data_IF_967645456610
#
_entry.id   IF_967645456610
#
_cell.length_a   1.000
_cell.length_b   1.000
_cell.length_c   1.000
_cell.angle_alpha   90.00
_cell.angle_beta   90.00
_cell.angle_gamma   90.00
#
_symmetry.space_group_name_H-M   'P 1'
#
loop_
_entity.id
_entity.type
_entity.pdbx_description
1 polymer ?
#
# COMPACT_ATOMS: atom_id res chain seq x y z
N UNK A 1 17.32 -12.13 -19.40
CA UNK A 1 17.99 -13.02 -18.57
C UNK A 1 16.71 -13.99 -18.25
N UNK A 2 16.84 -14.93 -18.74
CA UNK A 2 15.88 -16.39 -18.94
C UNK A 2 16.83 -17.14 -16.94
N UNK A 3 15.51 -17.89 -16.50
CA UNK A 3 16.43 -19.03 -15.55
C UNK A 3 16.98 -19.94 -15.96
N UNK A 4 18.49 -19.77 -15.50
CA UNK A 4 19.49 -20.83 -16.01
C UNK A 4 18.38 -22.38 -15.96
N UNK A 5 18.84 -23.20 -16.89
CA UNK A 5 18.93 -24.43 -16.61
C UNK A 5 19.87 -25.11 -15.58
N UNK A 6 18.25 -25.65 -14.99
CA UNK A 6 17.90 -26.56 -13.66
C UNK A 6 17.70 -25.79 -12.33
N UNK A 7 17.63 -24.07 -12.49
CA UNK A 7 17.12 -23.04 -11.74
C UNK A 7 15.86 -24.07 -10.90
N UNK A 8 15.56 -24.03 -9.40
CA UNK A 8 15.06 -24.35 -9.06
C UNK A 8 13.65 -23.03 -8.79
N UNK A 9 12.12 -23.51 -9.14
CA UNK A 9 11.15 -22.67 -8.81
C UNK A 9 10.95 -22.57 -7.10
N UNK A 10 10.80 -21.48 -6.67
CA UNK A 10 10.66 -21.42 -5.46
C UNK A 10 8.80 -20.68 -5.37
N UNK A 11 7.95 -21.53 -5.87
CA UNK A 11 6.51 -21.13 -6.06
C UNK A 11 5.91 -20.68 -4.72
N UNK A 12 6.45 -21.01 -3.41
CA UNK A 12 5.93 -20.68 -2.16
C UNK A 12 6.74 -19.06 -1.96
N UNK A 13 7.08 -18.67 -1.88
CA UNK A 13 8.31 -17.66 -1.80
C UNK A 13 7.35 -16.54 -1.60
N UNK A 14 6.35 -15.93 -1.83
CA UNK A 14 5.54 -14.86 -1.52
C UNK A 14 4.75 -15.15 -0.77
N UNK A 15 4.61 -16.49 -0.16
CA UNK A 15 3.83 -16.89 0.36
C UNK A 15 4.44 -17.11 1.90
N UNK A 16 5.62 -17.35 1.81
CA UNK A 16 6.41 -18.14 3.40
C UNK A 16 7.04 -16.14 3.60
N UNK A 17 6.69 -15.38 2.52
CA UNK A 17 7.52 -14.23 2.76
C UNK A 17 6.16 -13.13 3.55
N UNK A 18 4.67 -13.71 3.23
CA UNK A 18 3.41 -13.09 3.96
C UNK A 18 3.39 -13.48 4.73
N UNK A 19 3.77 -15.06 5.20
CA UNK A 19 2.84 -15.57 6.26
C UNK A 19 3.92 -15.91 7.38
N UNK A 20 5.26 -15.37 7.16
CA UNK A 20 6.83 -14.84 8.13
C UNK A 20 6.44 -15.54 9.78
N UNK A 21 5.73 -15.09 10.21
CA UNK A 21 5.36 -15.74 11.70
C UNK A 21 4.80 -17.19 11.93
N UNK A 22 4.02 -17.77 11.05
CA UNK A 22 3.26 -18.85 11.57
C UNK A 22 4.40 -20.07 10.88
N UNK A 23 4.99 -20.34 12.49
CA UNK A 23 5.98 -21.73 12.84
C UNK A 23 5.90 -22.69 11.80
N UNK A 24 5.57 -22.92 10.46
CA UNK A 24 5.66 -24.33 9.77
C UNK A 24 7.22 -24.66 9.16
N UNK A 25 7.74 -25.04 9.79
CA UNK A 25 8.86 -26.14 9.04
C UNK A 25 8.63 -26.95 7.98
N UNK A 26 7.83 -26.33 6.92
CA UNK A 26 7.43 -27.42 6.19
C UNK A 26 8.37 -26.63 4.78
N UNK A 27 9.05 -25.92 4.45
CA UNK A 27 9.20 -25.43 3.13
C UNK A 27 11.05 -25.24 3.64
N UNK A 28 11.24 -25.31 4.52
CA UNK A 28 12.84 -24.56 4.62
C UNK A 28 13.50 -25.31 4.11
N UNK A 29 14.06 -25.31 3.05
CA UNK A 29 14.58 -25.74 1.53
C UNK A 29 16.14 -24.98 1.92
N UNK A 30 17.57 -25.61 2.18
CA UNK A 30 18.57 -25.54 2.66
C UNK A 30 19.10 -23.98 1.70
N UNK A 31 18.37 -23.81 0.98
CA UNK A 31 18.84 -22.28 0.40
C UNK A 31 18.44 -21.19 0.93
N UNK A 32 16.95 -21.11 1.59
CA UNK A 32 16.57 -20.43 2.17
C UNK A 32 17.34 -20.52 3.57
N UNK A 33 18.10 -21.49 4.08
CA UNK A 33 18.88 -20.55 4.95
C UNK A 33 20.01 -20.08 4.90
N UNK A 34 20.44 -20.10 3.74
CA UNK A 34 21.55 -19.62 2.88
C UNK A 34 21.77 -17.41 2.89
N UNK A 35 20.38 -17.66 2.78
CA UNK A 35 20.04 -16.17 2.24
C UNK A 35 18.56 -15.29 2.43
N UNK A 36 18.71 -14.21 3.49
CA UNK A 36 18.03 -13.88 4.02
C UNK A 36 17.05 -13.11 3.07
N UNK A 37 15.92 -12.81 3.62
CA UNK A 37 14.68 -11.44 2.78
C UNK A 37 15.40 -10.34 2.27
N UNK A 38 16.17 -9.71 2.50
CA UNK A 38 16.63 -8.48 2.26
C UNK A 38 17.57 -8.58 0.97
N UNK A 39 18.42 -9.57 0.81
CA UNK A 39 19.31 -10.43 -0.21
C UNK A 39 17.92 -10.66 -1.24
N UNK A 40 17.19 -11.26 -0.75
CA UNK A 40 15.94 -12.06 -2.01
C UNK A 40 15.64 -10.85 -2.71
N UNK A 41 15.18 -9.72 -1.68
CA UNK A 41 14.17 -8.87 -2.50
C UNK A 41 15.33 -7.84 -3.28
N UNK A 42 17.01 -7.67 -2.38
CA UNK A 42 17.64 -6.73 -3.45
C UNK A 42 17.72 -7.25 -4.50
N UNK A 43 18.11 -8.72 -4.59
CA UNK A 43 18.19 -9.30 -5.84
C UNK A 43 17.45 -9.08 -6.99
N UNK A 44 15.97 -9.36 -6.94
CA UNK A 44 14.81 -9.38 -7.61
C UNK A 44 14.81 -7.83 -8.16
N UNK A 45 14.67 -6.58 -7.46
CA UNK A 45 14.79 -5.42 -7.57
C UNK A 45 16.19 -5.32 -8.48
N UNK A 46 17.59 -5.10 -7.95
CA UNK A 46 18.20 -5.26 -8.87
C UNK A 46 18.00 -5.85 -10.13
N UNK A 47 17.67 -7.42 -10.55
CA UNK A 47 17.26 -7.97 -11.79
C UNK A 47 16.09 -6.98 -12.50
N UNK A 48 15.08 -6.34 -12.05
CA UNK A 48 13.81 -5.65 -12.59
C UNK A 48 14.59 -4.78 -12.59
N UNK A 49 15.50 -3.42 -12.14
CA UNK A 49 15.87 -2.46 -12.20
C UNK A 49 16.32 -3.02 -13.90
N UNK A 50 17.70 -3.62 -13.91
CA UNK A 50 19.04 -3.98 -15.12
C UNK A 50 17.54 -4.42 -16.12
N UNK A 51 17.03 -4.82 -15.86
CA UNK A 51 15.53 -5.22 -16.95
C UNK A 51 15.54 -4.08 -17.40
N UNK A 52 14.79 -3.48 -16.65
CA UNK A 52 14.17 -1.84 -17.18
C UNK A 52 14.99 -0.78 -17.82
N UNK A 53 16.29 -0.79 -17.27
CA UNK A 53 17.08 0.02 -18.02
C UNK A 53 18.05 -0.42 -19.23
N UNK A 54 18.14 -1.54 -19.65
CA UNK A 54 18.23 -2.43 -20.89
C UNK A 54 17.05 -2.62 -21.67
N UNK A 55 15.68 -2.40 -21.36
CA UNK A 55 14.28 -2.40 -22.53
C UNK A 55 14.56 -0.95 -22.66
N UNK A 56 14.89 0.20 -22.17
CA UNK A 56 15.05 1.40 -22.13
C UNK A 56 15.93 1.95 -23.30
N UNK A 57 17.26 1.57 -22.39
CA UNK A 57 18.17 1.87 -23.75
C UNK A 57 18.27 1.32 -25.03
N UNK A 58 17.52 -0.03 -25.18
CA UNK A 58 17.43 -0.24 -26.65
C UNK A 58 16.47 -0.09 -26.89
N UNK A 59 15.05 0.30 -26.77
CA UNK A 59 13.97 0.50 -27.18
C UNK A 59 13.34 2.00 -27.41
N UNK A 60 14.28 3.29 -26.44
CA UNK A 60 14.20 4.13 -26.35
C UNK A 60 15.85 5.02 -26.87
N UNK A 61 16.14 4.15 -27.41
CA UNK A 61 17.71 4.49 -27.41
C UNK A 61 18.21 6.20 -28.10
N UNK A 62 17.33 6.87 -28.84
CA UNK A 62 17.03 7.92 -28.99
C UNK A 62 16.53 9.14 -28.07
N UNK A 63 16.16 8.43 -27.01
CA UNK A 63 16.14 9.53 -25.39
C UNK A 63 17.55 9.42 -24.73
N UNK A 64 18.53 8.66 -24.68
CA UNK A 64 19.57 8.70 -24.32
C UNK A 64 20.88 8.93 -25.12
N UNK A 65 20.94 9.35 -25.95
CA UNK A 65 21.63 9.63 -27.43
C UNK A 65 22.99 10.38 -26.85
N UNK A 66 22.04 11.51 -26.36
CA UNK A 66 23.00 13.06 -25.92
C UNK A 66 23.19 13.41 -24.65
N UNK A 67 22.42 12.54 -23.75
CA UNK A 67 22.15 12.34 -22.42
C UNK A 67 22.39 11.33 -21.28
N UNK A 68 23.11 11.95 -20.35
CA UNK A 68 23.36 10.51 -19.52
C UNK A 68 21.85 10.92 -18.67
N UNK A 69 21.31 9.40 -17.92
CA UNK A 69 20.06 9.04 -17.59
C UNK A 69 20.52 9.29 -16.12
N UNK A 70 19.68 9.78 -15.07
CA UNK A 70 19.94 9.98 -14.00
C UNK A 70 18.27 9.23 -13.41
N UNK A 71 19.08 8.18 -12.53
CA UNK A 71 17.81 6.67 -12.17
C UNK A 71 17.25 7.25 -10.89
N UNK A 72 15.77 7.21 -10.66
CA UNK A 72 15.19 7.08 -9.39
C UNK A 72 14.45 6.48 -9.30
N UNK A 73 14.37 5.64 -8.21
CA UNK A 73 13.35 4.84 -7.83
C UNK A 73 12.28 5.63 -6.43
N UNK A 74 11.10 4.79 -6.59
CA UNK A 74 9.76 5.10 -5.54
C UNK A 74 9.38 3.68 -5.37
N UNK A 75 9.91 3.04 -4.37
CA UNK A 75 9.11 2.03 -3.86
C UNK A 75 8.06 2.18 -2.92
N UNK A 76 6.71 1.00 -3.14
CA UNK A 76 5.61 1.10 -2.74
C UNK A 76 6.14 0.22 -1.38
N UNK A 77 5.14 0.72 -0.35
CA UNK A 77 5.29 0.37 0.88
C UNK A 77 3.74 -0.17 1.50
N UNK A 78 3.22 -1.06 2.25
CA UNK A 78 2.38 -1.04 2.55
C UNK A 78 1.72 -0.41 3.65
N UNK A 79 1.05 0.62 3.59
CA UNK A 79 0.64 1.66 4.74
C UNK A 79 0.58 1.67 6.36
N UNK A 80 0.35 0.91 6.53
CA UNK A 80 0.85 0.53 8.42
C UNK A 80 1.18 0.12 8.52
N UNK A 81 2.75 -0.05 7.88
CA UNK A 81 4.06 -0.70 8.11
C UNK A 81 5.01 0.94 7.81
N UNK A 82 4.66 1.73 7.26
CA UNK A 82 5.10 3.38 6.92
C UNK A 82 5.09 3.78 8.48
N UNK A 83 4.79 3.41 9.27
CA UNK A 83 4.81 3.91 11.08
C UNK A 83 5.95 3.04 11.54
N UNK A 84 6.65 2.28 10.83
CA UNK A 84 7.24 1.07 11.72
C UNK A 84 9.15 1.18 10.97
N UNK A 85 9.40 1.92 11.74
CA UNK A 85 10.80 2.50 11.26
C UNK A 85 11.96 1.57 10.85
N UNK A 86 12.34 0.48 11.51
CA UNK A 86 12.97 -0.94 10.98
C UNK A 86 12.35 -1.52 9.61
N UNK A 87 11.34 -1.18 9.24
CA UNK A 87 10.57 -1.55 8.32
C UNK A 87 11.13 -0.49 7.29
N UNK A 88 10.49 0.53 7.10
CA UNK A 88 11.24 1.86 6.42
C UNK A 88 12.81 1.59 6.14
N UNK A 89 13.19 1.51 6.95
CA UNK A 89 14.94 0.97 7.21
C UNK A 89 15.25 0.30 6.00
N UNK A 90 14.68 -0.91 6.29
CA UNK A 90 14.67 -2.01 5.62
C UNK A 90 14.66 -1.99 3.87
N UNK A 91 13.44 -1.27 3.89
CA UNK A 91 13.38 -1.17 2.36
C UNK A 91 13.77 0.12 1.64
N UNK A 92 14.73 1.24 2.51
CA UNK A 92 15.37 2.23 2.01
C UNK A 92 16.35 1.43 1.91
N UNK A 93 17.34 0.87 2.33
CA UNK A 93 18.15 -0.37 2.31
C UNK A 93 17.98 -1.08 1.54
N UNK A 94 17.10 -1.66 1.14
CA UNK A 94 17.14 -2.54 -0.05
C UNK A 94 17.19 -2.41 -1.52
N UNK A 95 16.49 -1.27 -1.40
CA UNK A 95 16.27 -0.47 -2.60
C UNK A 95 17.38 -0.04 -2.91
N UNK A 96 17.87 1.22 -2.12
CA UNK A 96 19.43 1.51 -2.26
C UNK A 96 20.72 0.82 -2.67
N UNK A 97 20.77 -0.92 -1.93
CA UNK A 97 21.45 -2.24 -2.48
C UNK A 97 21.38 -2.41 -3.74
N UNK A 98 20.04 -2.34 -4.09
CA UNK A 98 19.60 -3.01 -5.26
C UNK A 98 20.10 -2.24 -7.20
N UNK A 99 19.68 -0.67 -6.21
CA UNK A 99 20.28 0.09 -7.01
C UNK A 99 21.67 0.63 -7.34
N UNK A 100 22.78 0.56 -6.64
CA UNK A 100 23.78 0.10 -6.34
C UNK A 100 24.38 -1.32 -7.25
N UNK A 101 23.49 -2.45 -6.57
CA UNK A 101 24.04 -3.69 -7.51
C UNK A 101 23.91 -3.68 -9.19
N UNK A 102 22.69 -3.02 -9.79
CA UNK A 102 22.66 -2.69 -11.02
C UNK A 102 23.27 -1.82 -11.87
N UNK A 103 23.86 -1.20 -10.56
CA UNK A 103 25.18 0.26 -11.57
C UNK A 103 26.19 -0.36 -11.96
N UNK A 104 26.83 -1.67 -10.64
CA UNK A 104 28.13 -2.03 -10.37
C UNK A 104 28.33 -3.44 -11.63
N UNK A 105 26.73 -3.85 -11.89
CA UNK A 105 26.80 -4.57 -13.14
C UNK A 105 27.90 -6.27 -12.64
N UNK A 106 27.80 -6.41 -11.08
CA UNK A 106 27.79 -7.70 -10.58
C UNK A 106 26.81 -8.50 -10.93
N UNK A 107 27.39 -10.01 -10.80
CA UNK A 107 26.31 -11.16 -10.98
C UNK A 107 25.27 -10.72 -9.94
N UNK A 108 23.73 -10.92 -10.09
CA UNK A 108 22.83 -10.63 -9.45
C UNK A 108 22.85 -12.13 -8.54
N UNK A 109 23.33 -12.24 -7.50
CA UNK A 109 23.86 -13.47 -6.48
C UNK A 109 23.98 -13.17 -5.21
N UNK A 110 23.66 -14.42 -4.27
CA UNK A 110 23.65 -13.78 -3.10
C UNK A 110 24.81 -13.37 -2.32
N UNK A 111 26.10 -13.57 -2.32
CA UNK A 111 27.51 -13.11 -2.57
C UNK A 111 27.48 -11.72 -3.00
N UNK A 112 27.42 -11.30 -3.88
CA UNK A 112 26.78 -9.74 -4.24
C UNK A 112 26.02 -9.33 -3.92
N UNK A 113 24.60 -9.58 -3.50
CA UNK A 113 23.68 -8.96 -2.55
C UNK A 113 24.41 -8.96 -0.79
N UNK A 114 25.20 -9.82 -0.49
CA UNK A 114 25.58 -9.46 0.69
C UNK A 114 26.33 -8.02 0.81
N UNK A 115 27.20 -8.43 -0.10
CA UNK A 115 28.16 -7.08 -0.45
C UNK A 115 27.96 -5.85 -0.23
N UNK A 116 26.78 -5.73 -1.26
CA UNK A 116 25.99 -4.28 -1.35
C UNK A 116 25.39 -3.95 -0.15
N UNK A 117 24.59 -4.95 0.23
CA UNK A 117 23.82 -4.71 1.96
C UNK A 117 25.00 -4.06 3.10
N UNK A 118 26.29 -4.73 2.65
CA UNK A 118 27.23 -4.48 4.09
C UNK A 118 27.61 -3.32 3.75
N UNK A 119 27.90 -2.39 2.65
CA UNK A 119 28.44 -1.47 2.28
C UNK A 119 27.80 -0.31 3.33
N UNK A 120 28.68 0.34 3.92
CA UNK A 120 28.12 1.62 5.23
C UNK A 120 27.09 2.75 4.47
N UNK A 121 27.72 3.23 3.18
CA UNK A 121 27.03 3.82 2.38
C UNK A 121 25.19 3.41 2.40
N UNK A 122 25.21 2.42 1.89
CA UNK A 122 23.74 1.63 1.82
C UNK A 122 23.15 1.18 3.47
N UNK A 123 23.65 1.06 4.71
CA UNK A 123 23.26 0.92 5.40
C UNK A 123 23.09 2.33 6.04
N UNK A 124 23.77 3.36 5.77
CA UNK A 124 23.55 5.03 6.59
C UNK A 124 22.06 5.31 5.55
N UNK A 125 21.82 4.75 4.01
CA UNK A 125 20.90 5.36 3.05
C UNK A 125 19.50 4.28 4.15
N UNK A 126 19.89 3.71 4.53
CA UNK A 126 18.46 2.71 5.20
C UNK A 126 18.19 3.35 6.33
N UNK A 127 19.00 4.03 7.43
CA UNK A 127 18.79 4.28 8.45
C UNK A 127 18.25 6.41 8.19
N UNK A 128 18.99 6.95 7.28
CA UNK A 128 18.86 8.19 6.87
C UNK A 128 17.94 8.46 5.62
N UNK A 129 16.84 9.12 5.52
CA UNK A 129 16.00 9.49 4.23
C UNK A 129 16.37 10.30 3.47
N UNK A 130 17.35 11.49 3.65
CA UNK A 130 17.91 12.56 2.88
C UNK A 130 18.47 11.78 2.29
N UNK A 131 19.90 10.89 2.72
CA UNK A 131 20.93 9.72 1.94
C UNK A 131 20.60 8.81 1.12
N UNK A 132 18.95 8.34 1.19
CA UNK A 132 18.59 7.36 0.34
C UNK A 132 17.87 8.46 -0.66
N UNK A 133 17.20 9.75 -0.25
CA UNK A 133 17.00 10.58 -1.67
C UNK A 133 17.80 10.95 -2.57
N UNK A 134 19.30 11.45 -1.89
CA UNK A 134 20.32 12.00 -2.35
C UNK A 134 20.71 10.75 -3.51
N UNK A 135 20.40 9.32 -3.20
CA UNK A 135 20.48 8.17 -4.31
C UNK A 135 19.60 8.00 -5.22
N UNK A 136 18.79 8.65 -4.98
CA UNK A 136 17.47 8.32 -5.44
C UNK A 136 16.43 7.21 -5.29
N UNK A 137 16.69 7.40 -3.93
CA UNK A 137 15.26 6.21 -3.55
C UNK A 137 14.67 7.15 -2.69
N UNK A 138 13.08 6.67 -2.84
CA UNK A 138 12.30 7.24 -2.11
C UNK A 138 11.43 5.89 -1.86
N UNK A 139 10.63 5.91 -0.19
CA UNK A 139 9.96 4.58 0.07
C UNK A 139 8.67 5.48 0.25
N UNK A 140 7.39 5.25 -0.30
CA UNK A 140 5.92 6.13 -0.30
C UNK A 140 4.92 4.88 -0.13
N UNK A 141 4.10 5.18 1.16
CA UNK A 141 3.00 4.12 1.03
C UNK A 141 2.04 4.27 -0.41
N UNK A 142 1.88 2.89 -0.27
CA UNK A 142 1.41 2.47 -1.40
C UNK A 142 -0.28 3.12 -1.41
N UNK A 143 -0.49 3.31 -0.69
CA UNK A 143 -2.23 3.90 -0.51
C UNK A 143 -2.05 5.52 -1.55
N UNK A 144 -0.62 6.72 -0.57
CA UNK A 144 -0.54 7.06 -1.35
C UNK A 144 -0.64 7.40 -2.97
N UNK A 145 0.66 6.77 -2.92
CA UNK A 145 0.91 6.09 -4.92
C UNK A 145 -0.46 5.84 -5.69
N UNK A 146 -1.70 4.98 -5.14
CA UNK A 146 -2.43 4.51 -5.74
C UNK A 146 -3.64 5.52 -5.74
N UNK A 147 -3.38 6.47 -5.37
CA UNK A 147 -4.54 8.35 -4.63
C UNK A 147 -3.58 8.96 -5.66
N UNK A 148 -2.42 9.33 -6.02
CA UNK A 148 -1.71 9.90 -6.42
C UNK A 148 -3.00 10.56 -8.16
N UNK A 149 -3.43 10.08 -9.00
CA UNK A 149 -3.70 10.30 -10.06
C UNK A 149 -4.57 10.77 -9.54
N UNK A 150 -6.02 10.69 -8.55
CA UNK A 150 -7.49 11.07 -8.21
C UNK A 150 -7.21 12.21 -7.69
N UNK A 151 -6.28 12.75 -6.59
CA UNK A 151 -5.41 12.91 -5.81
C UNK A 151 -4.85 14.60 -7.00
N UNK A 152 -4.65 14.55 -7.87
CA UNK A 152 -4.71 15.44 -9.06
C UNK A 152 -5.59 15.87 -10.07
N UNK A 153 -6.52 14.71 -9.76
CA UNK A 153 -7.51 14.92 -10.97
C UNK A 153 -8.25 16.50 -10.36
N UNK A 154 -9.64 16.20 -11.52
CA UNK A 154 -10.24 17.68 -11.09
C UNK A 154 -11.75 16.94 -10.67
N UNK A 155 -11.74 15.71 -10.40
CA UNK A 155 -13.28 14.98 -10.13
C UNK A 155 -12.72 15.06 -8.22
N UNK A 156 -11.73 15.51 -7.92
CA UNK A 156 -11.22 15.36 -6.34
C UNK A 156 -12.18 16.30 -5.40
N UNK A 157 -12.49 15.94 -4.43
CA UNK A 157 -12.79 16.38 -3.34
C UNK A 157 -11.88 16.55 -2.13
N UNK A 158 -11.92 17.37 -1.05
CA UNK A 158 -11.50 17.30 -0.07
C UNK A 158 -12.23 16.46 1.30
N UNK A 159 -11.74 15.41 2.03
CA UNK A 159 -12.17 15.12 3.33
C UNK A 159 -12.10 13.78 3.54
N UNK A 160 -12.45 12.93 3.90
CA UNK A 160 -12.49 10.96 4.52
C UNK A 160 -13.04 10.54 3.05
N UNK A 161 -12.41 9.30 3.29
CA UNK A 161 -12.05 8.51 2.16
C UNK A 161 -11.57 7.19 2.60
N UNK A 162 -12.28 5.97 2.04
CA UNK A 162 -11.46 4.60 2.33
C UNK A 162 -10.89 4.00 1.09
N UNK A 163 -9.58 3.41 0.82
CA UNK A 163 -8.92 2.50 0.15
C UNK A 163 -8.95 1.11 0.36
N UNK A 164 -9.55 0.12 -0.26
CA UNK A 164 -9.31 -1.36 -0.29
C UNK A 164 -8.25 -1.65 -1.54
N UNK A 165 -7.21 -2.26 -1.23
CA UNK A 165 -6.67 -2.73 -2.24
C UNK A 165 -6.69 -4.26 -1.82
N UNK A 166 -7.17 -4.97 -3.17
CA UNK A 166 -7.35 -6.66 -2.86
C UNK A 166 -6.08 -7.05 -3.80
N UNK A 167 -4.99 -7.60 -3.38
CA UNK A 167 -3.76 -8.22 -3.98
C UNK A 167 -4.28 -9.44 -3.85
N UNK A 168 -3.32 -10.39 -4.58
CA UNK A 168 -3.25 -11.75 -4.48
C UNK A 168 -3.14 -12.63 -3.39
N UNK A 169 -2.21 -11.76 -1.91
CA UNK A 169 -2.06 -12.58 -1.15
C UNK A 169 -2.73 -11.59 0.42
N UNK A 170 -2.38 -9.74 0.18
CA UNK A 170 -3.42 -9.21 0.87
C UNK A 170 -4.06 -8.26 0.38
N UNK A 171 -4.60 -8.39 1.69
CA UNK A 171 -6.22 -6.94 1.89
C UNK A 171 -5.67 -6.05 2.69
N UNK A 172 -5.69 -4.81 1.99
CA UNK A 172 -4.69 -3.74 2.51
C UNK A 172 -5.97 -2.30 2.76
N UNK A 173 -6.70 -2.12 3.92
CA UNK A 173 -7.56 -1.46 3.90
C UNK A 173 -6.85 0.11 4.69
N UNK A 174 -7.49 0.93 4.42
CA UNK A 174 -7.38 2.44 4.58
C UNK A 174 -8.06 3.82 4.66
N UNK A 175 -8.04 4.50 5.65
CA UNK A 175 -8.60 5.43 5.87
C UNK A 175 -7.96 6.31 5.51
N UNK A 176 -8.02 7.71 4.98
CA UNK A 176 -7.26 8.76 5.08
C UNK A 176 -8.14 9.98 4.45
N UNK A 177 -7.65 10.97 5.28
CA UNK A 177 -8.48 12.66 4.65
C UNK A 177 -7.56 12.63 3.29
N UNK A 178 -8.09 13.75 2.71
CA UNK A 178 -7.42 14.08 1.59
C UNK A 178 -7.62 16.20 1.75
N UNK A 179 -6.51 16.01 2.28
CA UNK A 179 -7.07 18.12 2.11
C UNK A 179 -5.91 19.17 1.40
N UNK A 180 -6.41 20.11 0.44
CA UNK A 180 -5.39 20.80 0.27
C UNK A 180 -4.39 21.52 0.83
N UNK A 181 -3.18 21.92 0.52
CA UNK A 181 -1.93 22.54 1.49
C UNK A 181 -2.34 24.06 1.36
N UNK A 182 -2.30 24.86 1.99
CA UNK A 182 -3.07 26.44 1.63
C UNK A 182 -2.04 27.62 1.37
N UNK A 183 -1.10 27.06 1.26
CA UNK A 183 0.35 27.65 1.74
C UNK A 183 1.13 27.12 0.20
N UNK A 184 0.88 25.97 -0.22
CA UNK A 184 1.65 25.61 -1.99
C UNK A 184 0.57 25.60 -2.61
N UNK A 185 -1.07 25.39 -2.80
CA UNK A 185 -1.81 25.75 -3.79
C UNK A 185 -2.95 24.40 -3.48
N UNK A 186 -2.64 23.67 -5.22
CA UNK A 186 -3.96 22.51 -4.81
C UNK A 186 -3.10 21.25 -4.52
N UNK A 187 -1.82 20.95 -3.98
CA UNK A 187 -0.96 20.04 -3.87
C UNK A 187 -1.38 19.21 -2.51
N UNK A 188 -1.68 17.80 -2.97
CA UNK A 188 -2.51 17.11 -1.74
C UNK A 188 -1.96 16.89 -0.48
N UNK A 189 -2.22 17.01 0.47
CA UNK A 189 -1.77 16.19 1.72
C UNK A 189 -2.62 14.81 1.89
N UNK A 190 -2.03 14.08 2.29
CA UNK A 190 -2.68 12.67 2.55
C UNK A 190 -2.71 12.84 4.22
N UNK A 191 -3.55 12.25 5.08
CA UNK A 191 -3.27 12.32 6.13
C UNK A 191 -4.03 10.88 6.62
N UNK A 192 -3.64 9.93 6.91
CA UNK A 192 -3.55 8.64 7.03
C UNK A 192 -4.34 8.32 8.44
N UNK A 193 -5.49 8.11 8.79
CA UNK A 193 -6.18 7.88 9.62
C UNK A 193 -6.46 6.54 10.38
N UNK A 194 -6.32 5.22 9.84
CA UNK A 194 -6.08 3.74 10.14
C UNK A 194 -5.81 3.50 9.31
N UNK A 195 -4.81 1.80 9.22
CA UNK A 195 -4.61 1.00 8.38
C UNK A 195 -4.69 -0.33 8.69
N UNK A 196 -5.01 -1.58 7.70
CA UNK A 196 -5.03 -2.78 8.24
C UNK A 196 -4.73 -3.47 7.33
N UNK A 197 -3.80 -4.86 7.26
CA UNK A 197 -2.93 -5.49 6.30
C UNK A 197 -3.35 -6.91 6.73
N UNK A 198 -4.41 -7.62 6.26
CA UNK A 198 -4.43 -8.93 6.44
C UNK A 198 -3.95 -10.18 5.07
N UNK A 199 -3.76 -10.87 5.52
CA UNK A 199 -3.59 -12.10 4.72
C UNK A 199 -4.92 -12.88 3.72
N UNK A 200 -5.59 -11.52 3.60
CA UNK A 200 -7.44 -12.11 2.98
C UNK A 200 -6.81 -11.61 1.13
N UNK A 201 -6.27 -11.74 0.61
CA UNK A 201 -6.19 -11.24 -0.66
C UNK A 201 -6.93 -12.69 -1.67
N UNK A 202 -6.86 -12.78 -2.85
CA UNK A 202 -7.79 -13.58 -3.94
C UNK A 202 -6.79 -14.99 -3.96
N UNK A 203 -5.47 -15.11 -3.85
CA UNK A 203 -4.85 -16.34 -3.51
C UNK A 203 -4.78 -17.01 -2.06
N UNK A 204 -4.60 -16.02 -0.99
CA UNK A 204 -4.87 -16.40 0.68
C UNK A 204 -5.80 -17.07 0.21
N UNK A 205 -7.37 -16.48 -0.18
CA UNK A 205 -8.90 -17.39 -0.29
C UNK A 205 -8.86 -18.54 -0.64
N UNK A 206 -8.24 -18.77 -1.51
CA UNK A 206 -7.83 -20.57 -2.23
C UNK A 206 -6.86 -21.50 -1.72
N UNK A 207 -6.00 -20.84 -0.96
CA UNK A 207 -4.76 -21.26 0.40
C UNK A 207 -5.83 -21.90 1.63
N UNK A 208 -6.43 -20.64 2.07
CA UNK A 208 -7.36 -20.60 3.24
C UNK A 208 -8.44 -21.77 3.14
N UNK A 209 -8.97 -22.18 1.96
CA UNK A 209 -10.21 -23.22 1.84
C UNK A 209 -9.02 -25.14 1.44
N UNK A 210 -7.86 -24.89 1.02
CA UNK A 210 -7.32 -25.89 1.14
C UNK A 210 -6.68 -26.36 2.68
N UNK A 211 -6.64 -25.33 3.01
CA UNK A 211 -6.47 -25.80 4.98
C UNK A 211 -7.71 -26.04 5.48
N UNK A 212 -8.94 -26.00 4.85
CA UNK A 212 -10.26 -26.28 5.93
C UNK A 212 -10.88 -25.38 5.99
N UNK A 213 -10.56 -23.96 6.06
CA UNK A 213 -10.96 -22.52 6.01
C UNK A 213 -12.28 -22.54 5.34
N UNK A 214 -13.51 -22.70 5.79
CA UNK A 214 -14.76 -22.35 5.21
C UNK A 214 -14.76 -20.86 4.81
N UNK A 215 -15.90 -20.92 3.60
CA UNK A 215 -16.05 -19.67 2.66
C UNK A 215 -16.04 -18.59 3.80
N UNK A 216 -17.59 -18.91 4.36
CA UNK A 216 -17.83 -18.05 5.43
C UNK A 216 -17.20 -17.29 6.78
N UNK A 217 -16.56 -18.11 7.21
CA UNK A 217 -15.35 -17.86 7.92
C UNK A 217 -14.30 -16.42 7.36
N UNK A 218 -13.75 -17.28 5.76
CA UNK A 218 -13.15 -16.28 5.24
C UNK A 218 -14.11 -14.65 5.03
N UNK A 219 -14.93 -14.79 4.57
CA UNK A 219 -15.14 -13.43 4.52
C UNK A 219 -15.96 -13.00 5.87
N UNK A 220 -16.23 -13.82 6.67
CA UNK A 220 -16.33 -12.82 7.89
C UNK A 220 -15.15 -11.99 8.60
N UNK A 221 -13.79 -12.98 8.56
CA UNK A 221 -12.83 -12.32 8.22
C UNK A 221 -12.81 -11.03 7.97
N UNK A 222 -12.93 -11.15 6.46
CA UNK A 222 -12.84 -9.76 5.49
C UNK A 222 -14.10 -8.81 5.93
N UNK A 223 -14.75 -8.99 6.32
CA UNK A 223 -16.12 -7.79 7.08
C UNK A 223 -15.84 -7.31 8.26
N UNK A 224 -15.08 -8.24 9.27
CA UNK A 224 -14.73 -7.71 10.60
C UNK A 224 -13.24 -6.31 10.08
N UNK A 225 -12.56 -6.59 9.30
CA UNK A 225 -11.14 -6.10 9.37
C UNK A 225 -11.89 -4.52 8.66
N UNK A 226 -12.59 -4.87 7.36
CA UNK A 226 -13.49 -3.48 7.20
C UNK A 226 -14.16 -2.23 7.86
N UNK A 227 -15.42 -3.29 8.67
CA UNK A 227 -16.05 -2.92 10.07
C UNK A 227 -15.17 -2.40 11.28
N UNK A 228 -13.98 -2.89 11.51
CA UNK A 228 -13.18 -2.97 12.54
C UNK A 228 -12.42 -0.95 12.44
N UNK A 229 -12.30 -1.35 10.75
CA UNK A 229 -11.84 -0.07 10.48
C UNK A 229 -12.28 1.00 10.00
N UNK A 230 -13.65 1.42 9.94
CA UNK A 230 -14.70 2.17 9.71
C UNK A 230 -15.12 2.48 11.11
N UNK A 231 -15.10 1.90 12.33
CA UNK A 231 -15.48 1.89 13.75
C UNK A 231 -14.45 2.34 14.14
N UNK A 232 -13.06 2.04 13.99
CA UNK A 232 -11.83 2.90 14.74
C UNK A 232 -12.30 4.17 14.26
N UNK A 233 -11.75 4.40 12.94
CA UNK A 233 -11.77 6.02 12.40
C UNK A 233 -12.97 6.68 13.18
N UNK A 234 -14.50 6.26 13.10
CA UNK A 234 -15.38 7.39 13.41
C UNK A 234 -15.04 7.57 14.50
N UNK A 235 -14.40 6.85 15.81
CA UNK A 235 -14.53 6.59 17.37
C UNK A 235 -13.43 7.39 17.50
N UNK A 236 -11.98 7.19 17.08
CA UNK A 236 -10.99 7.97 17.53
C UNK A 236 -9.77 8.53 16.40
N UNK A 237 -10.50 9.08 15.45
CA UNK A 237 -9.66 9.48 14.44
C UNK A 237 -9.84 10.51 13.72
N UNK A 238 -10.98 10.22 13.05
CA UNK A 238 -12.14 11.62 12.51
C UNK A 238 -13.40 11.71 13.02
N UNK A 239 -13.86 11.44 14.60
CA UNK A 239 -15.39 11.71 14.82
C UNK A 239 -15.99 12.15 14.25
N UNK A 240 -15.71 13.58 13.88
CA UNK A 240 -16.55 14.84 13.21
C UNK A 240 -16.42 15.22 11.74
N UNK A 241 -16.36 13.78 10.57
CA UNK A 241 -16.37 13.86 9.63
C UNK A 241 -17.24 13.88 9.02
N UNK A 242 -18.21 15.04 8.10
CA UNK A 242 -19.01 14.78 7.78
C UNK A 242 -19.50 13.58 7.04
N UNK A 243 -18.61 12.68 6.72
CA UNK A 243 -18.77 11.46 5.89
C UNK A 243 -19.63 10.57 7.31
N UNK A 244 -20.21 10.54 8.16
CA UNK A 244 -20.91 9.95 9.31
C UNK A 244 -22.13 10.55 9.75
N UNK A 245 -22.53 11.95 8.89
CA UNK A 245 -23.67 12.16 8.99
C UNK A 245 -25.07 11.71 7.51
N UNK A 246 -26.23 12.00 8.17
CA UNK A 246 -26.95 11.45 7.27
C UNK A 246 -27.12 12.85 5.83
N UNK A 247 -27.59 11.77 5.01
CA UNK A 247 -27.20 12.47 3.93
C UNK A 247 -26.04 12.70 3.08
N UNK A 248 -24.74 12.04 3.96
CA UNK A 248 -23.39 11.80 3.33
C UNK A 248 -23.06 10.55 3.45
N UNK A 249 -22.06 10.33 2.33
CA UNK A 249 -21.61 8.67 1.91
C UNK A 249 -20.31 8.67 2.00
N UNK A 250 -19.68 7.31 2.78
CA UNK A 250 -18.34 7.48 2.74
C UNK A 250 -17.26 6.70 1.31
N UNK A 251 -16.73 7.55 0.60
CA UNK A 251 -16.49 7.69 -0.61
C UNK A 251 -15.34 6.04 -0.34
N UNK A 252 -15.50 4.93 -1.57
CA UNK A 252 -14.59 4.22 -1.13
C UNK A 252 -13.72 3.80 -2.64
N UNK A 253 -12.17 3.63 -2.64
CA UNK A 253 -11.38 3.64 -3.78
C UNK A 253 -11.51 1.62 -3.56
N UNK A 254 -12.06 0.86 -4.23
CA UNK A 254 -11.50 -0.60 -4.44
C UNK A 254 -10.21 -0.92 -5.70
N UNK A 255 -9.32 -1.34 -5.31
CA UNK A 255 -8.47 -1.07 -6.01
C UNK A 255 -7.30 -2.32 -5.98
N UNK A 256 -6.52 -2.45 -6.89
CA UNK A 256 -5.83 -3.99 -6.69
C UNK A 256 -6.22 -5.29 -7.43
N UNK A 257 -5.38 -5.78 -8.38
CA UNK A 257 -5.18 -7.18 -9.60
C UNK A 257 -6.47 -7.63 -9.11
N UNK A 258 -7.07 -7.84 -7.74
CA UNK A 258 -8.14 -8.77 -6.94
C UNK A 258 -9.34 -7.90 -6.96
N UNK A 259 -9.31 -6.83 -7.38
CA UNK A 259 -10.75 -5.36 -6.81
C UNK A 259 -11.85 -6.09 -7.98
N UNK A 260 -11.92 -6.96 -9.00
CA UNK A 260 -12.72 -7.25 -9.97
C UNK A 260 -13.09 -8.91 -9.54
N UNK A 261 -12.25 -9.32 -8.41
CA UNK A 261 -12.54 -10.86 -8.11
C UNK A 261 -14.08 -11.14 -7.01
N UNK A 262 -15.26 -12.22 -7.63
CA UNK A 262 -16.60 -12.07 -7.78
C UNK A 262 -16.29 -11.56 -5.82
N UNK A 263 -15.91 -12.60 -5.19
CA UNK A 263 -15.86 -12.94 -3.56
C UNK A 263 -15.53 -11.39 -3.19
N UNK A 264 -14.43 -10.64 -3.42
CA UNK A 264 -14.19 -9.66 -2.75
C UNK A 264 -14.98 -8.08 -2.68
N UNK A 265 -15.39 -8.49 -4.38
CA UNK A 265 -16.37 -7.52 -4.75
C UNK A 265 -17.60 -7.59 -3.85
N UNK A 266 -18.45 -8.69 -4.09
CA UNK A 266 -20.06 -9.28 -2.91
C UNK A 266 -19.12 -8.47 -1.27
N UNK A 267 -18.15 -8.70 -0.94
CA UNK A 267 -17.94 -8.35 0.65
C UNK A 267 -17.50 -6.78 0.08
N UNK A 268 -17.89 -6.23 -0.22
CA UNK A 268 -16.86 -4.21 -0.28
C UNK A 268 -18.85 -4.32 -0.81
N UNK A 269 -19.33 -4.54 -1.35
CA UNK A 269 -20.89 -4.38 -1.80
C UNK A 269 -21.84 -4.32 -0.49
N UNK A 270 -21.33 -4.86 0.30
CA UNK A 270 -22.44 -5.73 1.54
C UNK A 270 -22.05 -4.48 2.76
N UNK A 271 -21.00 -3.62 2.32
CA UNK A 271 -20.78 -2.13 3.22
C UNK A 271 -21.76 -1.29 3.27
N UNK A 272 -21.98 -1.14 1.94
CA UNK A 272 -23.51 -0.23 2.08
C UNK A 272 -24.73 -0.25 2.55
N UNK A 273 -25.07 -1.35 2.24
CA UNK A 273 -26.44 -1.40 3.56
C UNK A 273 -26.15 -1.91 4.99
N UNK A 274 -24.66 -2.97 5.29
CA UNK A 274 -24.61 -2.61 6.88
C UNK A 274 -24.08 -1.09 7.04
N UNK A 275 -23.76 -0.08 6.59
CA UNK A 275 -23.26 1.17 6.99
C UNK A 275 -25.00 1.90 7.33
N UNK A 276 -25.45 1.80 6.02
CA UNK A 276 -26.91 2.51 6.09
C UNK A 276 -27.73 2.01 7.65
N UNK A 277 -27.40 0.19 8.07
CA UNK A 277 -28.26 -0.02 8.93
C UNK A 277 -27.57 0.60 10.80
N UNK A 278 -26.12 0.42 10.14
CA UNK A 278 -24.88 0.62 11.80
C UNK A 278 -24.59 1.98 12.05
N UNK A 279 -25.20 3.02 10.79
CA UNK A 279 -25.02 4.31 10.76
C UNK A 279 -25.69 5.33 10.56
N UNK A 280 -25.48 6.46 10.99
CA UNK A 280 -26.19 7.69 10.86
C UNK A 280 -26.35 8.17 9.24
N UNK A 281 -25.11 7.72 9.02
CA UNK A 281 -24.93 8.12 7.46
C UNK A 281 -25.56 7.20 5.76
N UNK A 282 -25.58 7.66 4.51
CA UNK A 282 -26.32 6.86 3.48
C UNK A 282 -25.67 5.75 2.94
N UNK A 283 -24.87 5.33 3.75
CA UNK A 283 -23.66 4.20 3.00
C UNK A 283 -22.58 5.01 2.75
N UNK A 284 -22.46 3.86 1.54
CA UNK A 284 -20.75 4.23 1.00
C UNK A 284 -21.02 4.42 -0.54
N UNK A 285 -20.28 4.86 -0.98
CA UNK A 285 -19.84 5.25 -2.86
C UNK A 285 -18.72 4.44 -3.04
N UNK A 286 -19.03 3.72 -4.12
CA UNK A 286 -17.63 3.56 -5.04
C UNK A 286 -17.53 4.79 -6.12
N UNK A 287 -16.03 4.93 -5.48
CA UNK A 287 -15.32 6.02 -6.66
C UNK A 287 -14.85 5.27 -8.10
N UNK A 288 -15.23 5.76 -8.71
CA UNK A 288 -14.83 5.00 -10.50
C UNK A 288 -13.29 4.73 -10.48
N UNK A 289 -12.51 3.99 -10.56
CA UNK A 289 -10.94 3.92 -10.71
C UNK A 289 -10.69 5.05 -11.57
N UNK A 290 -9.58 5.58 -11.55
CA UNK A 290 -8.86 6.46 -12.58
C UNK A 290 -9.13 5.11 -13.97
N UNK A 291 -8.58 6.24 -15.39
CA UNK A 291 -7.95 5.77 -16.40
C UNK A 291 -6.94 5.93 -16.35
N UNK A 292 -5.98 4.55 -17.34
CA UNK A 292 -4.70 5.10 -17.50
C UNK A 292 -4.40 6.19 -18.72
N UNK A 293 -3.36 7.07 -18.34
CA UNK A 293 -3.27 8.30 -19.50
C UNK A 293 -3.38 7.41 -20.59
N UNK A 294 -4.52 7.46 -21.80
CA UNK A 294 -4.58 6.94 -23.20
C UNK A 294 -3.17 7.05 -24.05
N UNK A 295 -2.55 8.17 -23.82
CA UNK A 295 -1.00 7.90 -24.37
C UNK A 295 0.04 7.18 -23.78
N UNK A 296 -0.40 6.11 -22.43
CA UNK A 296 0.71 5.60 -22.15
C UNK A 296 0.73 4.10 -23.07
N UNK A 297 2.40 3.95 -23.35
CA UNK A 297 2.91 2.99 -24.47
C UNK A 297 2.61 1.96 -23.06
N UNK A 298 1.23 0.96 -23.57
CA UNK A 298 1.02 -0.40 -23.01
C UNK A 298 2.46 -1.57 -23.53
N UNK A 299 3.08 -1.47 -24.49
CA UNK A 299 4.13 -2.17 -25.11
C UNK A 299 3.30 -2.92 -25.61
N UNK A 300 1.65 -2.88 -25.61
CA UNK A 300 0.43 -3.88 -26.61
C UNK A 300 0.25 -5.16 -25.49
N UNK A 301 0.07 -4.42 -23.93
CA UNK A 301 -0.34 -5.12 -22.47
C UNK A 301 -2.00 -4.52 -22.61
N UNK A 302 -2.74 -5.50 -22.01
CA UNK A 302 -3.96 -5.19 -21.92
C UNK A 302 -3.93 -4.84 -20.33
N UNK A 303 -3.55 -3.48 -19.76
CA UNK A 303 -3.42 -3.39 -18.73
C UNK A 303 -4.42 -2.49 -18.11
N UNK A 304 -5.04 -2.35 -16.62
CA UNK A 304 -6.31 -1.94 -16.36
C UNK A 304 -5.61 -1.02 -14.93
N UNK A 305 -5.96 -0.06 -15.01
CA UNK A 305 -5.50 0.93 -13.64
C UNK A 305 -5.58 0.57 -12.58
N UNK A 306 -6.98 -0.76 -12.42
CA UNK A 306 -6.35 -1.43 -10.80
C UNK A 306 -5.12 -1.84 -10.59
N UNK A 307 -4.88 -2.75 -11.66
CA UNK A 307 -3.25 -3.24 -11.72
C UNK A 307 -2.05 -2.45 -11.80
N UNK A 308 -2.12 -1.08 -12.46
CA UNK A 308 -1.20 0.11 -12.56
C UNK A 308 -0.96 0.74 -11.50
N UNK A 309 -2.21 0.93 -10.91
CA UNK A 309 -2.27 2.60 -10.12
C UNK A 309 -1.23 3.02 -8.77
N UNK A 310 -0.93 1.73 -8.36
CA UNK A 310 0.28 2.23 -7.41
C UNK A 310 1.76 2.68 -8.21
N UNK A 311 1.52 1.43 -9.19
CA UNK A 311 2.57 2.08 -10.33
C UNK A 311 3.08 3.16 -11.15
N UNK A 312 2.02 3.54 -11.47
CA UNK A 312 2.06 4.73 -11.52
C UNK A 312 1.66 5.90 -11.40
N UNK A 313 1.25 5.77 -9.53
CA UNK A 313 1.39 7.10 -8.69
C UNK A 313 2.59 6.98 -8.21
N UNK A 314 3.52 6.09 -8.35
CA UNK A 314 5.01 5.80 -8.20
C UNK A 314 5.98 6.24 -9.21
N UNK A 315 5.39 6.66 -10.57
CA UNK A 315 5.97 7.22 -11.09
C UNK A 315 6.06 8.79 -11.51
N UNK A 316 5.41 9.75 -10.41
CA UNK A 316 5.89 11.10 -10.48
C UNK A 316 6.55 10.93 -9.58
N UNK A 317 7.34 12.48 -9.79
CA UNK A 317 8.75 12.19 -8.69
C UNK A 317 7.91 12.44 -7.38
N UNK A 318 9.00 12.09 -6.30
CA UNK A 318 8.47 12.44 -5.00
C UNK A 318 7.75 13.46 -4.16
N UNK A 319 8.27 14.62 -4.89
CA UNK A 319 7.86 15.96 -4.18
C UNK A 319 6.63 16.13 -4.81
N UNK A 320 6.22 15.40 -5.79
CA UNK A 320 4.72 15.74 -6.66
C UNK A 320 3.61 14.82 -5.81
N UNK A 321 3.92 14.08 -5.08
CA UNK A 321 3.35 13.08 -4.92
C UNK A 321 2.51 13.63 -4.30
N UNK A 322 2.92 14.41 -3.16
CA UNK A 322 1.97 15.25 -2.33
C UNK A 322 3.00 14.95 -0.46
N UNK A 323 2.05 15.41 0.18
CA UNK A 323 2.39 15.96 1.51
C UNK A 323 1.96 14.52 2.26
N UNK A 324 2.31 13.63 3.17
CA UNK A 324 2.33 12.43 3.74
C UNK A 324 1.80 12.62 5.36
N UNK A 325 0.90 12.26 5.75
CA UNK A 325 0.72 12.50 7.35
C UNK A 325 0.66 10.67 7.50
N UNK A 326 1.45 10.14 8.31
CA UNK A 326 1.17 8.24 8.60
C UNK A 326 -0.05 8.52 9.65
N UNK A 327 0.09 7.27 10.27
CA UNK A 327 -0.89 7.41 10.64
C UNK A 327 -0.68 7.52 11.99
N UNK A 328 0.72 7.80 12.51
CA UNK A 328 1.30 8.07 14.22
C UNK A 328 2.00 9.36 13.93
N UNK A 329 1.65 10.09 12.72
CA UNK A 329 1.34 11.63 12.80
C UNK A 329 0.25 12.21 13.12
N UNK A 330 -0.97 11.53 12.76
CA UNK A 330 -2.37 12.21 12.51
C UNK A 330 -2.77 11.33 14.07
N UNK A 331 -3.16 12.66 15.11
CA UNK A 331 -3.32 12.72 15.90
C UNK A 331 -4.80 12.06 16.44
N UNK A 332 -5.26 11.12 17.68
CA UNK A 332 -6.20 10.86 17.77
C UNK A 332 -6.93 11.97 18.36
N UNK A 333 -8.28 11.59 17.51
CA UNK A 333 -9.97 12.55 18.17
C UNK A 333 -10.93 11.74 18.90
N UNK A 334 -11.00 12.22 20.51
CA UNK A 334 -11.52 10.96 21.20
C UNK A 334 -12.94 11.99 21.13
N UNK A 335 -13.63 11.05 20.77
CA UNK A 335 -15.37 11.92 21.16
C UNK A 335 -15.54 12.11 22.49
N UNK A 336 -15.51 13.41 23.31
CA UNK A 336 -15.53 13.56 24.56
C UNK A 336 -17.07 13.30 25.02
N UNK A 337 -16.92 11.98 25.65
CA UNK A 337 -18.57 11.70 26.67
C UNK A 337 -18.41 12.93 27.27
N UNK A 338 -19.45 13.96 26.66
CA UNK A 338 -20.49 15.08 28.28
C UNK A 338 -20.93 13.78 28.89
N UNK A 339 -19.70 14.16 30.14
CA UNK A 339 -20.64 13.80 31.54
C UNK A 339 -21.87 14.03 32.17
N UNK A 340 -22.39 15.17 31.51
CA UNK A 340 -23.06 15.95 31.76
C UNK A 340 -24.55 15.45 31.49
N UNK A 341 -25.17 14.46 31.75
CA UNK A 341 -26.36 13.74 32.62
C UNK A 341 -26.88 13.59 33.73
N UNK A 342 -25.92 14.32 34.82
CA UNK A 342 -26.67 14.32 36.35
C UNK A 342 -27.04 15.32 36.12
N UNK A 343 -28.81 15.19 36.40
CA UNK A 343 -29.72 16.76 36.64
C UNK A 343 -30.57 17.10 35.95
N UNK A 344 -31.14 16.81 35.85
CA UNK A 344 -32.84 16.97 35.47
C UNK A 344 -34.00 16.27 34.85
N UNK A 345 -34.27 15.68 36.15
CA UNK A 345 -35.61 15.27 36.92
C UNK A 345 -36.01 16.06 37.67
N UNK A 346 -37.19 17.15 37.35
CA UNK A 346 -38.23 17.62 37.93
C UNK A 346 -39.07 16.37 38.66
N UNK A 347 -39.61 16.25 39.71
CA UNK A 347 -40.89 15.39 40.37
C UNK A 347 -41.08 14.60 40.79
N UNK A 348 -41.16 14.19 42.43
CA UNK A 348 -41.92 14.06 42.71
C UNK A 348 -41.23 14.07 44.26
N UNK A 349 -41.68 14.38 44.99
CA UNK A 349 -41.85 14.75 46.53
C UNK A 349 -43.34 14.10 45.95
N UNK A 350 -44.04 13.37 47.07
CA UNK A 350 -45.03 13.13 48.02
C UNK A 350 -44.79 11.85 48.98
N UNK A 351 -44.89 11.78 50.01
CA UNK A 351 -45.12 10.89 50.68
C UNK A 351 -44.18 9.55 51.18
#
# INVERSE_FOLDING_TARGET
MWPIANATVLDTLKQDLVVGSVNSNRFRTSLVEQVNHEQIATAYLAYVISYVRGWLTTNQAQAFRTREPVWRINVGMPTDSFDKPKVAESYRRVVSAALLLADVGLPIAADSTELVLSEPEIIHAGTFIDIAEERGVAVVPEAAAEMTSFAKSERRADGLYMMIDVGAMTLDVTTFTLHSNPQLGKDPIYSFMTANIQPLGVESYYWYQREGTSKDAFVEQCRHTLRWLINSTRRFRDPHSDRWKAGERLPIYLVGGGANHRLHRSIVDDLDPWMKQSLPNDGTRLVPSDELPKSMDTAGFDLDYGRMGVAWGLSFNFAEIGEIHSVSQTKDEKIQKNENWKGKYPGSEVM
#
